data_IF_785325981308
#
_entry.id   IF_785325981308
#
_cell.length_a   1.000
_cell.length_b   1.000
_cell.length_c   1.000
_cell.angle_alpha   90.00
_cell.angle_beta   90.00
_cell.angle_gamma   90.00
#
_symmetry.space_group_name_H-M   'P 1'
#
loop_
_entity.id
_entity.type
_entity.pdbx_description
1 polymer ?
#
# COMPACT_ATOMS: atom_id res chain seq x y z
N UNK A 1 -16.71 -11.85 -10.76
CA UNK A 1 -17.46 -11.68 -9.93
C UNK A 1 -16.77 -10.98 -8.30
N UNK A 2 -17.74 -10.50 -8.27
CA UNK A 2 -17.01 -9.27 -7.10
C UNK A 2 -16.05 -9.69 -5.82
N UNK A 3 -15.22 -9.52 -5.49
CA UNK A 3 -14.38 -9.63 -4.48
C UNK A 3 -14.74 -9.07 -3.53
N UNK A 4 -14.39 -8.65 -2.65
CA UNK A 4 -15.00 -7.51 -1.18
C UNK A 4 -13.11 -7.31 -0.43
N UNK A 5 -13.46 -5.63 -0.41
CA UNK A 5 -12.30 -5.61 0.41
C UNK A 5 -12.13 -5.73 1.57
N UNK A 6 -11.31 -5.85 2.58
CA UNK A 6 -11.00 -6.07 4.34
C UNK A 6 -10.16 -5.85 4.80
N UNK A 7 -10.80 -5.06 5.84
CA UNK A 7 -9.40 -4.42 6.37
C UNK A 7 -9.71 -4.60 7.85
N UNK A 8 -8.93 -4.89 9.00
CA UNK A 8 -8.82 -5.67 10.22
C UNK A 8 -8.15 -4.48 10.81
N UNK A 9 -7.84 -4.89 12.22
CA UNK A 9 -7.52 -3.99 13.30
C UNK A 9 -5.99 -4.63 13.07
N UNK A 10 -6.04 -5.62 12.47
CA UNK A 10 -4.60 -5.90 12.84
C UNK A 10 -3.43 -5.17 11.32
N UNK A 11 -4.45 -4.93 10.06
CA UNK A 11 -3.71 -4.43 9.05
C UNK A 11 -3.68 -2.62 9.45
N UNK A 12 -4.21 -2.38 10.16
CA UNK A 12 -4.52 -1.10 10.60
C UNK A 12 -3.12 -0.62 11.28
N UNK A 13 -3.09 -1.55 12.35
CA UNK A 13 -2.09 -1.46 13.24
C UNK A 13 -0.18 -1.73 12.79
N UNK A 14 -0.51 -2.85 11.93
CA UNK A 14 0.75 -2.83 11.75
C UNK A 14 1.07 -1.92 10.27
N UNK A 15 0.10 -0.95 10.01
CA UNK A 15 0.64 0.10 8.60
C UNK A 15 1.12 1.29 9.46
N UNK A 16 0.06 1.56 10.63
CA UNK A 16 0.90 2.76 11.55
C UNK A 16 1.74 2.26 12.44
N UNK A 17 2.10 1.38 13.10
CA UNK A 17 3.79 0.73 13.36
C UNK A 17 4.97 0.88 12.14
N UNK A 18 4.63 0.89 11.32
CA UNK A 18 5.28 0.38 10.60
C UNK A 18 5.77 2.03 9.65
N UNK A 19 4.56 2.66 9.20
CA UNK A 19 4.68 3.35 8.55
C UNK A 19 4.28 5.20 9.40
N UNK A 20 3.66 5.02 10.10
CA UNK A 20 2.51 6.41 11.22
C UNK A 20 3.62 7.07 11.54
N UNK A 21 3.29 8.07 12.07
CA UNK A 21 4.04 9.33 12.24
C UNK A 21 5.45 8.94 13.51
N UNK A 22 5.10 7.56 14.43
CA UNK A 22 5.99 7.72 15.38
C UNK A 22 6.74 6.52 15.18
N UNK A 23 6.77 5.92 13.66
CA UNK A 23 7.49 4.71 12.84
C UNK A 23 8.94 4.97 13.24
N UNK A 24 9.69 3.94 13.03
CA UNK A 24 11.50 4.23 12.81
C UNK A 24 11.53 4.98 11.44
N UNK A 25 10.26 4.12 10.00
CA UNK A 25 10.58 4.55 8.83
C UNK A 25 10.68 6.08 8.53
N UNK A 26 9.63 7.01 9.51
CA UNK A 26 9.16 8.32 9.57
C UNK A 26 10.54 8.64 10.02
N UNK A 27 10.73 8.51 11.27
CA UNK A 27 11.58 9.11 12.40
C UNK A 27 13.15 9.20 12.20
N UNK A 28 13.30 8.13 11.33
CA UNK A 28 14.81 7.72 10.70
C UNK A 28 15.60 7.94 9.15
N UNK A 29 14.16 7.34 8.58
CA UNK A 29 14.43 7.32 6.97
C UNK A 29 13.56 8.47 6.38
N UNK A 30 13.07 9.37 6.90
CA UNK A 30 12.28 10.58 6.29
C UNK A 30 10.92 10.47 5.60
N UNK A 31 10.62 8.93 6.02
CA UNK A 31 9.51 9.21 5.05
C UNK A 31 8.50 9.45 5.38
N UNK A 32 7.38 10.19 4.76
CA UNK A 32 6.19 10.94 5.02
C UNK A 32 5.59 9.79 5.98
N UNK A 33 4.64 10.20 6.69
CA UNK A 33 3.86 9.46 8.05
C UNK A 33 2.65 9.17 6.74
N UNK A 34 2.02 7.95 6.95
CA UNK A 34 0.86 7.73 7.17
C UNK A 34 -0.02 7.46 8.52
N UNK A 35 -1.51 8.14 7.74
CA UNK A 35 -2.23 8.51 8.88
C UNK A 35 -3.15 7.62 8.83
N UNK A 36 -4.17 7.59 9.85
CA UNK A 36 -5.44 7.32 9.89
C UNK A 36 -6.29 7.25 9.46
N UNK A 37 -6.48 8.65 9.01
CA UNK A 37 -7.19 8.92 8.04
C UNK A 37 -6.91 8.49 6.59
N UNK A 38 -5.54 8.40 5.86
CA UNK A 38 -5.10 7.91 4.86
C UNK A 38 -5.44 6.54 4.58
N UNK A 39 -5.50 5.81 5.75
CA UNK A 39 -6.23 4.38 5.75
C UNK A 39 -7.75 4.28 5.65
N UNK A 40 -8.25 5.32 6.48
CA UNK A 40 -10.13 4.81 5.56
C UNK A 40 -9.88 5.09 4.60
N UNK A 41 -8.83 5.69 3.79
CA UNK A 41 -9.34 6.45 2.44
C UNK A 41 -8.80 5.56 1.38
N UNK A 42 -7.99 4.12 2.07
CA UNK A 42 -7.27 3.27 1.38
C UNK A 42 -8.11 3.26 -0.20
N UNK A 43 -9.69 2.94 0.04
CA UNK A 43 -10.61 2.01 -1.16
C UNK A 43 -10.39 3.10 -2.24
N UNK A 44 -10.50 4.51 -2.15
CA UNK A 44 -10.40 5.75 -3.27
C UNK A 44 -9.13 5.48 -3.75
N UNK A 45 -7.87 5.53 -3.04
CA UNK A 45 -6.85 5.57 -3.04
C UNK A 45 -6.35 4.22 -4.17
N UNK A 46 -7.01 3.48 -4.07
CA UNK A 46 -7.01 1.83 -4.86
C UNK A 46 -7.48 1.83 -6.06
N UNK A 47 -8.99 2.52 -5.73
CA UNK A 47 -9.53 2.65 -7.70
C UNK A 47 -9.08 3.82 -8.34
N UNK A 48 -8.17 4.73 -7.39
CA UNK A 48 -7.61 5.65 -8.59
C UNK A 48 -5.86 5.25 -8.92
N UNK A 49 -5.92 4.33 -8.27
CA UNK A 49 -4.52 3.84 -8.53
C UNK A 49 -3.62 4.36 -10.12
N UNK A 50 -2.59 5.32 -9.70
CA UNK A 50 -1.87 5.17 -11.19
C UNK A 50 -1.59 3.57 -11.88
N UNK A 51 -1.35 3.01 -11.45
CA UNK A 51 -0.85 1.82 -11.25
C UNK A 51 -0.76 0.13 -10.36
N UNK A 52 -1.40 -0.28 -10.78
CA UNK A 52 -1.36 -1.91 -9.88
C UNK A 52 -0.55 -2.79 -10.57
N UNK A 53 0.32 -3.88 -9.52
CA UNK A 53 0.57 -4.71 -10.01
C UNK A 53 0.47 -5.78 -9.09
N UNK A 54 0.23 -7.14 -10.41
CA UNK A 54 -0.25 -8.40 -9.27
C UNK A 54 0.93 -9.28 -9.22
N UNK A 55 1.52 -9.45 -8.50
CA UNK A 55 2.57 -10.33 -7.82
C UNK A 55 1.96 -11.15 -6.73
N UNK A 56 2.22 -13.03 -7.25
CA UNK A 56 2.00 -14.04 -6.65
C UNK A 56 0.02 -13.96 -5.86
N UNK A 57 -0.12 -13.57 -4.89
CA UNK A 57 -1.13 -13.18 -3.88
C UNK A 57 -1.25 -12.05 -3.50
N UNK A 58 -0.50 -10.85 -4.24
CA UNK A 58 -0.75 -9.67 -3.80
C UNK A 58 -0.81 -8.47 -4.93
N UNK A 59 -1.54 -7.61 -4.52
CA UNK A 59 -1.91 -6.42 -5.13
C UNK A 59 -0.98 -5.11 -4.20
N UNK A 60 -0.25 -4.42 -5.53
CA UNK A 60 0.28 -3.32 -5.13
C UNK A 60 -0.05 -2.40 -5.92
N UNK A 61 -0.64 -1.49 -5.06
CA UNK A 61 -1.31 -0.06 -6.12
C UNK A 61 -0.68 1.17 -5.48
N UNK A 62 -0.37 1.98 -7.02
CA UNK A 62 0.46 2.86 -7.09
C UNK A 62 -0.22 4.15 -7.15
N UNK A 63 -0.39 5.00 -6.04
CA UNK A 63 -1.28 6.44 -6.96
C UNK A 63 0.18 7.61 -6.20
N UNK A 64 0.22 8.53 -7.19
CA UNK A 64 1.18 9.73 -7.16
C UNK A 64 0.41 11.14 -7.10
N UNK A 65 0.19 10.95 -5.85
CA UNK A 65 0.15 12.25 -4.99
C UNK A 65 1.12 12.68 -4.18
N UNK A 66 1.39 14.13 -4.41
CA UNK A 66 2.48 14.66 -3.32
C UNK A 66 3.31 13.44 -3.19
N UNK A 67 4.42 13.40 -3.33
CA UNK A 67 5.16 12.03 -3.37
C UNK A 67 3.97 10.71 -4.12
N UNK A 68 3.74 9.48 -3.57
CA UNK A 68 3.11 8.49 -3.63
C UNK A 68 2.67 7.92 -2.75
N UNK A 69 1.65 7.45 -3.03
CA UNK A 69 1.49 6.26 -1.77
C UNK A 69 1.30 4.55 -2.20
N UNK A 70 1.44 3.94 -1.39
CA UNK A 70 1.52 2.53 -1.66
C UNK A 70 0.59 1.76 -1.53
N UNK A 71 -0.26 0.92 -1.48
CA UNK A 71 -1.26 -0.15 -0.87
C UNK A 71 -0.91 -1.78 -1.54
N UNK A 72 -0.62 -2.27 -0.35
CA UNK A 72 -0.04 -3.83 -0.51
C UNK A 72 -1.65 -4.49 -0.20
N UNK A 73 -2.13 -4.87 -0.94
CA UNK A 73 -3.43 -6.11 -0.44
C UNK A 73 -2.97 -7.25 -0.79
N UNK A 74 -3.51 -8.54 -0.01
CA UNK A 74 -3.57 -9.63 -0.39
C UNK A 74 -4.99 -10.17 -0.81
N UNK A 75 -4.45 -11.36 -1.44
CA UNK A 75 -5.75 -11.91 -2.66
C UNK A 75 -5.96 -13.25 -1.72
N UNK A 76 -7.33 -13.62 -1.44
CA UNK A 76 -7.53 -14.53 -0.69
C UNK A 76 -8.39 -15.36 -1.55
N UNK A 77 -8.30 -15.86 -2.18
CA UNK A 77 -8.92 -16.79 -3.68
C UNK A 77 -10.50 -17.64 -3.19
N UNK A 78 -10.22 -18.31 -2.09
CA UNK A 78 -11.46 -18.99 -1.79
C UNK A 78 -12.20 -18.34 -1.02
N UNK A 79 -12.16 -17.34 -0.69
CA UNK A 79 -13.20 -16.14 -0.31
C UNK A 79 -13.72 -15.16 -0.97
N UNK A 80 -12.76 -14.85 -1.83
CA UNK A 80 -13.07 -14.10 -3.12
C UNK A 80 -12.75 -12.47 -2.44
N UNK A 81 -11.74 -12.21 -1.64
CA UNK A 81 -11.18 -10.93 -0.49
C UNK A 81 -9.80 -10.43 -0.98
N UNK A 82 -10.06 -9.39 -0.65
CA UNK A 82 -8.73 -8.36 -0.98
C UNK A 82 -8.87 -7.93 0.47
N UNK A 83 -7.37 -8.28 0.91
CA UNK A 83 -7.30 -8.17 2.58
C UNK A 83 -6.19 -6.78 2.13
N UNK A 84 -6.56 -5.77 3.05
CA UNK A 84 -5.45 -4.89 3.61
C UNK A 84 -4.27 -5.03 4.49
N UNK A 85 -3.19 -4.88 3.89
CA UNK A 85 -1.83 -5.53 4.49
C UNK A 85 -1.04 -4.56 5.30
N UNK A 86 -1.21 -3.64 4.23
CA UNK A 86 -0.26 -2.13 4.73
C UNK A 86 0.18 -0.84 3.52
N UNK A 87 0.02 0.04 4.39
CA UNK A 87 0.10 1.15 3.45
C UNK A 87 1.14 2.28 3.87
N UNK A 88 1.80 3.00 2.99
CA UNK A 88 3.01 3.67 3.39
C UNK A 88 3.05 5.20 1.72
N UNK A 89 4.04 6.08 2.47
CA UNK A 89 3.37 6.98 1.67
C UNK A 89 5.29 7.18 1.20
N UNK A 90 5.99 8.14 0.24
CA UNK A 90 7.19 7.60 -0.38
C UNK A 90 7.21 9.14 -1.02
N UNK A 91 8.36 9.90 -1.07
CA UNK A 91 8.74 11.38 -1.89
C UNK A 91 8.65 10.92 -3.12
N UNK A 92 8.39 11.78 -4.14
CA UNK A 92 8.78 11.41 -5.36
C UNK A 92 8.06 10.24 -6.47
N UNK A 93 8.52 10.28 -7.52
CA UNK A 93 7.41 9.47 -8.58
C UNK A 93 8.03 8.12 -8.07
N UNK A 94 6.62 7.54 -8.03
CA UNK A 94 6.70 5.78 -7.63
C UNK A 94 7.46 5.03 -8.33
N UNK A 95 7.76 5.85 -9.81
CA UNK A 95 8.51 4.36 -10.53
C UNK A 95 10.33 5.15 -10.78
N UNK A 96 10.33 5.43 -9.88
CA UNK A 96 11.58 5.66 -9.32
C UNK A 96 11.97 5.35 -8.25
N UNK A 97 10.98 4.67 -7.36
CA UNK A 97 11.27 3.97 -5.99
C UNK A 97 11.87 2.94 -6.08
N UNK A 98 13.05 1.95 -5.77
CA UNK A 98 13.21 0.56 -5.41
C UNK A 98 12.07 -0.37 -5.66
N UNK A 99 11.02 0.24 -4.59
CA UNK A 99 10.16 -1.00 -4.63
C UNK A 99 9.49 -1.09 -5.23
N UNK A 100 9.29 -0.46 -6.40
CA UNK A 100 8.74 -0.42 -7.50
C UNK A 100 9.43 -1.36 -8.14
N UNK A 101 10.64 -0.78 -8.82
CA UNK A 101 11.39 -1.20 -9.53
C UNK A 101 11.92 -3.00 -9.26
N UNK A 102 11.58 -3.20 -8.06
CA UNK A 102 11.94 -4.54 -7.35
C UNK A 102 10.74 -5.73 -8.16
N UNK A 103 9.24 -5.11 -8.02
CA UNK A 103 8.01 -5.47 -8.22
C UNK A 103 8.06 -5.75 -9.45
N UNK A 104 8.05 -4.69 -10.43
CA UNK A 104 8.40 -4.64 -12.06
C UNK A 104 9.22 -5.97 -12.36
N UNK A 105 10.48 -5.70 -12.36
CA UNK A 105 11.38 -6.63 -12.06
C UNK A 105 11.03 -8.51 -12.28
N UNK A 106 10.39 -8.31 -10.78
CA UNK A 106 10.41 -9.82 -10.77
C UNK A 106 9.31 -10.53 -10.84
N UNK A 107 8.11 -9.45 -11.72
CA UNK A 107 6.88 -9.97 -12.45
C UNK A 107 7.36 -10.26 -13.96
N UNK A 108 8.45 -9.57 -14.07
CA UNK A 108 8.96 -10.17 -15.64
C UNK A 108 9.05 -11.48 -15.47
#
# INVERSE_FOLDING_TARGET
>A
KNAKAIIDYQGIQHALNKHGINSPSVKFSKQPPITYKDISNYRDIVKNADETIKRDNRIISYKQVNGHFVVVEQINRNKSEFIFKTMFKEKGDYKNAPDYKKNIKEND
#
